data_IF_451040536633
#
_entry.id   IF_451040536633
#
_cell.length_a   1.000
_cell.length_b   1.000
_cell.length_c   1.000
_cell.angle_alpha   90.00
_cell.angle_beta   90.00
_cell.angle_gamma   90.00
#
_symmetry.space_group_name_H-M   'P 1'
#
loop_
_entity.id
_entity.type
_entity.pdbx_description
1 polymer ?
#
# COMPACT_ATOMS: atom_id res chain seq x y z
N UNK A 1 -19.75 48.95 -35.75
CA UNK A 1 -20.93 48.32 -35.11
C UNK A 1 -21.00 47.72 -33.86
N UNK A 2 -21.02 48.42 -32.82
CA UNK A 2 -20.71 47.49 -31.62
C UNK A 2 -21.66 47.71 -30.07
N UNK A 3 -21.33 47.20 -29.42
CA UNK A 3 -21.78 47.27 -27.78
C UNK A 3 -23.47 46.97 -27.49
N UNK A 4 -23.81 46.80 -26.61
CA UNK A 4 -23.03 46.41 -25.21
C UNK A 4 -23.90 45.11 -24.00
N UNK A 5 -22.91 44.33 -23.39
CA UNK A 5 -23.55 43.86 -21.74
C UNK A 5 -24.83 44.63 -21.79
N UNK A 6 -25.66 43.42 -20.62
CA UNK A 6 -26.81 43.75 -19.80
C UNK A 6 -26.52 43.02 -18.54
N UNK A 7 -26.66 44.15 -17.47
CA UNK A 7 -26.74 43.19 -16.15
C UNK A 7 -27.81 43.69 -15.14
N UNK A 8 -28.03 43.41 -14.49
CA UNK A 8 -28.99 43.78 -12.94
C UNK A 8 -30.39 44.38 -13.54
N UNK A 9 -31.47 43.99 -12.53
CA UNK A 9 -31.77 43.28 -11.07
C UNK A 9 -33.32 43.67 -10.71
N UNK A 10 -33.63 42.65 -9.63
CA UNK A 10 -34.70 43.09 -8.61
C UNK A 10 -36.50 43.25 -9.28
N UNK A 11 -37.19 41.87 -8.04
CA UNK A 11 -37.83 42.32 -7.18
C UNK A 11 -39.59 42.76 -7.27
N UNK A 12 -40.37 41.77 -6.93
CA UNK A 12 -41.76 42.02 -6.10
C UNK A 12 -42.71 41.11 -6.93
N UNK A 13 -43.42 39.94 -6.36
CA UNK A 13 -44.85 40.18 -5.83
C UNK A 13 -45.48 40.87 -6.18
N UNK A 14 -46.91 40.35 -6.32
CA UNK A 14 -47.70 39.09 -5.37
C UNK A 14 -49.00 39.35 -5.88
N UNK A 15 -49.99 38.14 -6.09
CA UNK A 15 -51.57 38.44 -6.44
C UNK A 15 -52.21 38.17 -7.70
N UNK A 16 -53.10 37.38 -7.45
CA UNK A 16 -54.16 36.78 -7.21
C UNK A 16 -54.75 35.76 -8.21
N UNK A 17 -55.68 34.25 -7.35
CA UNK A 17 -56.76 34.19 -7.58
C UNK A 17 -57.23 32.78 -8.02
N UNK A 18 -57.87 31.54 -7.93
CA UNK A 18 -58.49 31.13 -6.38
C UNK A 18 -59.15 30.02 -7.18
N UNK A 19 -59.87 29.11 -6.22
CA UNK A 19 -59.28 27.65 -5.36
C UNK A 19 -60.24 26.77 -5.91
N UNK A 20 -59.75 25.43 -5.95
CA UNK A 20 -60.67 24.56 -5.42
C UNK A 20 -59.70 23.33 -4.98
N UNK A 21 -60.46 22.68 -3.28
CA UNK A 21 -60.35 21.82 -3.29
C UNK A 21 -58.90 20.68 -3.13
N UNK A 22 -58.89 20.73 -1.36
CA UNK A 22 -57.91 19.69 -0.54
C UNK A 22 -58.53 18.56 -0.71
N UNK A 23 -57.66 17.20 -0.87
CA UNK A 23 -57.23 16.68 0.13
C UNK A 23 -56.24 15.83 0.04
N UNK A 24 -55.77 15.34 1.15
CA UNK A 24 -54.29 14.93 1.58
C UNK A 24 -54.39 13.73 1.13
N UNK A 25 -52.55 13.27 0.85
CA UNK A 25 -52.28 12.20 0.43
C UNK A 25 -51.74 11.03 1.77
N UNK A 26 -52.51 10.88 3.07
CA UNK A 26 -52.24 10.18 3.94
C UNK A 26 -52.62 8.59 3.89
N UNK A 27 -52.89 7.94 2.38
CA UNK A 27 -53.83 6.86 2.14
C UNK A 27 -52.94 6.26 1.54
N UNK A 28 -51.76 6.18 1.24
CA UNK A 28 -50.67 5.35 0.41
C UNK A 28 -49.51 4.59 1.26
N UNK A 29 -50.40 3.78 2.04
CA UNK A 29 -49.38 3.08 3.21
C UNK A 29 -49.86 1.95 3.63
N UNK A 30 -50.26 0.86 2.02
CA UNK A 30 -50.34 -0.50 2.39
C UNK A 30 -49.74 -1.21 0.72
N UNK A 31 -48.32 -1.82 1.11
CA UNK A 31 -47.87 -2.82 0.49
C UNK A 31 -46.37 -3.60 1.00
N UNK A 32 -46.23 -4.96 1.29
CA UNK A 32 -45.37 -4.94 2.07
C UNK A 32 -43.67 -5.45 1.54
N UNK A 33 -42.64 -5.20 2.27
CA UNK A 33 -42.36 -6.86 1.70
C UNK A 33 -41.63 -6.59 3.80
N UNK A 34 -41.03 -7.64 3.91
CA UNK A 34 -40.41 -8.63 5.28
C UNK A 34 -39.05 -7.83 4.57
N UNK A 35 -38.57 -6.97 5.26
CA UNK A 35 -36.63 -6.96 5.37
C UNK A 35 -36.36 -7.72 6.05
N UNK A 36 -35.56 -9.03 5.90
CA UNK A 36 -34.89 -10.22 6.31
C UNK A 36 -33.52 -9.18 6.84
N UNK A 37 -33.90 -8.37 8.14
CA UNK A 37 -32.40 -8.10 8.90
C UNK A 37 -31.79 -9.16 9.21
N UNK A 38 -30.65 -9.75 8.02
CA UNK A 38 -29.42 -10.76 8.22
C UNK A 38 -28.77 -10.06 9.28
N UNK A 39 -29.07 -10.41 10.72
CA UNK A 39 -27.64 -10.17 11.57
C UNK A 39 -25.98 -10.86 10.87
N UNK A 40 -25.55 -9.98 10.41
CA UNK A 40 -24.18 -9.85 9.85
C UNK A 40 -23.40 -10.80 11.21
N UNK A 41 -23.10 -11.83 11.27
CA UNK A 41 -22.23 -12.49 12.14
C UNK A 41 -20.92 -12.18 12.46
N UNK A 42 -20.86 -11.00 12.88
CA UNK A 42 -19.08 -10.91 13.09
C UNK A 42 -18.48 -11.93 13.52
N UNK A 43 -17.91 -13.00 12.76
CA UNK A 43 -16.79 -14.17 13.25
C UNK A 43 -15.32 -13.62 12.74
N UNK A 44 -15.49 -12.19 12.39
CA UNK A 44 -13.90 -11.84 12.44
C UNK A 44 -13.68 -10.93 13.46
N UNK A 45 -12.50 -11.55 14.39
CA UNK A 45 -11.72 -11.09 15.70
C UNK A 45 -11.04 -9.82 14.78
N UNK A 46 -11.77 -8.86 14.81
CA UNK A 46 -10.86 -7.41 14.51
C UNK A 46 -9.70 -7.03 15.39
N UNK A 47 -8.41 -7.79 14.98
CA UNK A 47 -7.26 -7.42 15.40
C UNK A 47 -6.73 -6.30 14.85
N UNK A 48 -7.20 -5.22 15.14
CA UNK A 48 -6.28 -4.22 14.99
C UNK A 48 -4.93 -4.22 14.52
N UNK A 49 -4.60 -4.85 13.65
CA UNK A 49 -2.75 -4.93 12.63
C UNK A 49 -1.99 -3.39 12.52
N UNK A 50 -2.18 -2.31 13.57
CA UNK A 50 -1.67 -1.28 13.76
C UNK A 50 -0.03 -2.13 14.38
N UNK A 51 1.08 -1.33 13.20
CA UNK A 51 1.98 -2.16 14.11
C UNK A 51 2.74 -0.99 14.63
N UNK A 52 2.69 -1.48 16.09
CA UNK A 52 3.14 -0.51 17.29
C UNK A 52 4.30 -0.69 17.08
N UNK A 53 5.06 0.77 16.56
CA UNK A 53 6.16 0.92 16.36
C UNK A 53 7.31 1.59 17.93
N UNK A 54 6.92 0.28 18.44
CA UNK A 54 8.03 0.13 19.88
C UNK A 54 9.56 -0.10 19.53
N UNK A 55 10.57 0.20 20.04
CA UNK A 55 11.51 -0.35 20.19
C UNK A 55 11.55 -1.86 20.37
N UNK A 56 11.03 -2.41 19.85
CA UNK A 56 11.23 -3.90 19.49
C UNK A 56 12.68 -4.14 19.24
N UNK A 57 13.16 -5.37 20.23
CA UNK A 57 14.04 -5.77 19.86
C UNK A 57 14.23 -6.95 19.13
N UNK A 58 15.15 -7.59 18.01
CA UNK A 58 15.11 -8.27 17.01
C UNK A 58 16.52 -8.49 17.06
N UNK A 59 16.50 -9.80 17.07
CA UNK A 59 18.07 -10.83 16.81
C UNK A 59 17.86 -11.65 15.96
N UNK A 60 19.18 -12.33 15.69
CA UNK A 60 19.03 -13.30 14.58
C UNK A 60 19.71 -14.55 15.96
N UNK A 61 18.59 -15.46 14.94
CA UNK A 61 18.14 -16.73 16.09
C UNK A 61 19.20 -17.61 15.42
N UNK A 62 19.24 -18.51 13.80
CA UNK A 62 19.82 -18.79 13.01
C UNK A 62 20.21 -18.51 11.66
N UNK A 63 21.20 -18.87 11.03
CA UNK A 63 21.59 -18.62 9.41
C UNK A 63 21.99 -20.04 9.40
N UNK A 64 21.61 -19.90 7.77
CA UNK A 64 21.58 -20.88 6.98
C UNK A 64 21.93 -20.85 5.56
N UNK A 65 22.57 -20.40 5.14
CA UNK A 65 22.84 -19.78 3.66
C UNK A 65 22.41 -18.60 3.98
N UNK A 66 21.74 -18.81 2.74
CA UNK A 66 21.08 -17.25 2.55
C UNK A 66 19.76 -17.18 3.75
N UNK A 67 19.37 -17.89 3.96
CA UNK A 67 17.94 -18.08 4.96
C UNK A 67 18.41 -17.51 6.28
N UNK A 68 17.70 -16.34 6.99
CA UNK A 68 18.21 -16.07 8.22
C UNK A 68 16.96 -15.87 9.26
N UNK A 69 17.16 -16.85 10.29
CA UNK A 69 15.54 -16.85 10.95
C UNK A 69 15.64 -15.76 12.08
N UNK A 70 15.10 -14.82 12.29
CA UNK A 70 14.88 -13.84 13.30
C UNK A 70 13.83 -13.91 14.02
N UNK A 71 13.96 -13.74 15.25
CA UNK A 71 13.13 -13.97 16.49
C UNK A 71 13.02 -12.27 17.20
N UNK A 72 11.99 -12.22 17.16
CA UNK A 72 11.44 -10.68 17.94
C UNK A 72 10.22 -10.98 18.87
N UNK A 73 10.94 -9.91 20.13
CA UNK A 73 9.76 -9.49 21.83
C UNK A 73 8.21 -9.33 21.15
N UNK A 74 8.09 -8.58 20.33
CA UNK A 74 7.29 -7.57 20.14
C UNK A 74 6.63 -7.03 18.50
N UNK A 75 5.63 -7.21 17.97
CA UNK A 75 5.48 -6.92 16.69
C UNK A 75 5.57 -7.56 15.34
N UNK A 76 4.71 -8.86 15.37
CA UNK A 76 4.66 -9.31 14.24
C UNK A 76 4.86 -8.82 12.69
N UNK A 77 5.93 -8.46 12.00
CA UNK A 77 6.20 -7.90 10.66
C UNK A 77 5.41 -8.27 9.41
N UNK A 78 5.02 -7.79 8.97
CA UNK A 78 4.08 -8.37 7.75
C UNK A 78 5.10 -9.15 6.89
N UNK A 79 4.72 -9.97 6.17
CA UNK A 79 5.41 -11.31 4.92
C UNK A 79 6.10 -10.20 3.71
N UNK A 80 6.43 -9.44 3.40
CA UNK A 80 7.39 -9.33 2.51
C UNK A 80 8.40 -7.78 3.17
N UNK A 81 8.09 -8.30 4.33
CA UNK A 81 8.75 -6.54 5.01
C UNK A 81 10.08 -6.57 4.98
N UNK A 82 10.57 -5.59 4.53
CA UNK A 82 12.44 -5.25 4.96
C UNK A 82 12.85 -5.09 6.06
N UNK A 83 14.16 -6.11 6.64
CA UNK A 83 14.74 -5.97 7.82
C UNK A 83 16.05 -5.57 7.79
N UNK A 84 16.32 -4.37 8.48
CA UNK A 84 18.07 -4.01 8.29
C UNK A 84 18.74 -4.60 9.59
N UNK A 85 20.04 -5.23 9.09
CA UNK A 85 20.57 -5.68 9.85
C UNK A 85 21.95 -4.62 10.47
N UNK A 86 21.90 -4.89 11.76
CA UNK A 86 23.08 -3.56 12.54
C UNK A 86 24.34 -3.92 12.32
N UNK A 87 25.33 -3.08 12.52
CA UNK A 87 26.88 -2.91 12.97
C UNK A 87 27.44 -4.10 11.61
N UNK A 88 26.76 -4.11 10.47
CA UNK A 88 27.68 -4.41 8.95
C UNK A 88 28.48 -3.35 8.81
N UNK A 89 29.46 -4.27 8.17
CA UNK A 89 30.28 -3.13 6.94
C UNK A 89 29.69 -2.22 5.61
N UNK A 90 28.84 -3.27 4.88
CA UNK A 90 27.83 -3.30 3.81
C UNK A 90 26.27 -3.02 4.09
N UNK A 91 25.21 -2.40 4.07
CA UNK A 91 24.08 -2.33 4.58
C UNK A 91 23.60 -3.86 4.27
N UNK A 92 22.77 -4.55 5.20
CA UNK A 92 22.87 -5.83 4.87
C UNK A 92 20.53 -5.95 4.78
N UNK A 93 20.04 -5.93 3.77
CA UNK A 93 18.65 -5.86 3.97
C UNK A 93 18.45 -7.77 3.87
N UNK A 94 17.23 -7.70 4.88
CA UNK A 94 16.37 -9.00 4.52
C UNK A 94 14.77 -9.03 4.65
N UNK A 95 14.43 -9.91 4.32
CA UNK A 95 13.50 -9.40 3.28
C UNK A 95 12.44 -11.42 4.11
N UNK A 96 11.23 -10.37 4.88
CA UNK A 96 10.16 -11.58 5.43
C UNK A 96 9.31 -11.98 4.81
N UNK A 97 9.86 -13.80 4.49
CA UNK A 97 9.43 -14.75 3.25
C UNK A 97 8.47 -15.18 4.25
N UNK A 98 8.42 -15.92 5.61
CA UNK A 98 7.36 -16.10 6.36
C UNK A 98 7.05 -16.35 7.93
N UNK A 99 6.10 -16.63 8.27
CA UNK A 99 6.36 -16.61 10.04
C UNK A 99 6.37 -18.19 10.06
N UNK A 100 7.41 -18.42 11.10
CA UNK A 100 7.13 -19.60 11.95
C UNK A 100 6.71 -20.08 13.10
N UNK A 101 6.02 -19.03 14.35
CA UNK A 101 5.47 -19.38 15.55
C UNK A 101 6.55 -18.82 16.22
N UNK A 102 6.28 -19.28 17.26
CA UNK A 102 7.17 -18.91 18.79
C UNK A 102 7.51 -17.24 18.65
N UNK A 103 6.84 -16.30 17.96
CA UNK A 103 7.82 -14.84 17.37
C UNK A 103 8.91 -15.04 16.86
N UNK A 104 8.88 -16.10 15.76
CA UNK A 104 10.03 -15.85 14.83
C UNK A 104 9.59 -16.37 14.01
N UNK A 105 10.63 -15.60 12.87
CA UNK A 105 10.17 -15.14 11.16
C UNK A 105 11.29 -15.60 10.61
N UNK A 106 10.83 -16.46 9.17
CA UNK A 106 12.02 -16.81 8.21
C UNK A 106 12.50 -15.62 7.43
N UNK A 107 13.33 -14.80 7.66
CA UNK A 107 13.77 -14.31 6.62
C UNK A 107 15.12 -14.54 5.12
N UNK A 108 14.84 -13.84 4.08
CA UNK A 108 15.91 -14.13 2.99
C UNK A 108 16.52 -13.06 3.37
N UNK A 109 17.74 -12.96 2.53
CA UNK A 109 19.26 -12.51 2.74
C UNK A 109 19.12 -12.03 1.13
N UNK A 110 19.38 -10.31 0.85
CA UNK A 110 19.34 -9.63 -0.33
C UNK A 110 20.75 -9.79 -0.70
N UNK A 111 22.08 -9.73 0.38
CA UNK A 111 22.99 -10.00 -0.06
C UNK A 111 23.90 -11.21 0.55
N UNK A 112 24.98 -11.19 0.51
CA UNK A 112 26.02 -12.46 1.07
C UNK A 112 25.70 -12.40 2.92
N UNK A 113 25.64 -13.77 3.34
CA UNK A 113 25.42 -13.62 4.96
C UNK A 113 26.34 -13.92 5.62
N UNK A 114 27.54 -13.46 5.02
CA UNK A 114 29.18 -14.33 5.66
C UNK A 114 29.15 -12.44 6.53
N UNK A 115 29.83 -13.04 8.03
CA UNK A 115 29.82 -11.59 9.17
C UNK A 115 28.96 -12.07 10.01
N UNK A 116 27.84 -12.64 9.71
CA UNK A 116 26.92 -12.96 10.86
C UNK A 116 26.88 -13.63 11.96
N UNK A 117 26.29 -12.82 12.96
CA UNK A 117 26.43 -13.27 13.86
C UNK A 117 24.92 -14.01 14.90
N UNK A 118 24.79 -14.44 15.76
CA UNK A 118 23.67 -14.97 16.46
C UNK A 118 23.46 -14.06 17.48
N UNK A 119 22.40 -13.66 17.81
CA UNK A 119 22.07 -12.37 18.74
C UNK A 119 22.28 -10.25 18.08
N UNK A 120 22.64 -10.57 16.39
CA UNK A 120 22.76 -9.51 16.37
C UNK A 120 21.48 -8.84 16.16
N UNK A 121 21.50 -7.76 16.06
CA UNK A 121 20.44 -6.71 16.28
C UNK A 121 19.97 -6.37 15.14
N UNK A 122 18.39 -6.45 14.53
CA UNK A 122 17.82 -6.16 13.34
C UNK A 122 16.62 -4.78 14.02
N UNK A 123 16.62 -4.29 12.65
CA UNK A 123 15.71 -3.03 12.59
C UNK A 123 14.56 -3.36 11.70
N UNK A 124 13.38 -3.19 12.09
CA UNK A 124 12.27 -3.70 10.98
C UNK A 124 11.98 -2.14 10.04
N UNK A 125 11.82 -2.41 9.33
CA UNK A 125 11.40 -1.12 8.51
C UNK A 125 10.04 -0.18 8.37
N UNK A 126 9.13 -1.92 8.43
CA UNK A 126 7.53 -1.50 8.69
C UNK A 126 7.21 -1.53 7.35
N UNK A 127 7.70 -1.66 6.32
CA UNK A 127 7.32 -1.66 5.12
C UNK A 127 8.39 -2.59 3.85
N UNK A 128 7.62 -2.92 2.88
CA UNK A 128 8.64 -4.06 1.82
C UNK A 128 9.77 -3.17 1.18
N UNK A 129 10.77 -3.83 0.72
CA UNK A 129 12.05 -3.12 -0.07
C UNK A 129 11.23 -2.61 -0.74
N UNK A 130 12.02 -0.89 -0.62
CA UNK A 130 11.57 0.21 -1.67
C UNK A 130 12.57 0.35 -2.49
N UNK A 131 12.33 0.68 -3.73
CA UNK A 131 13.35 1.26 -4.77
C UNK A 131 12.81 2.48 -5.31
N UNK A 132 13.98 3.40 -6.18
CA UNK A 132 14.04 4.44 -6.60
C UNK A 132 13.46 4.14 -8.27
N UNK A 133 11.81 4.88 -8.50
CA UNK A 133 11.69 4.73 -9.67
C UNK A 133 11.80 6.29 -10.51
N UNK A 134 11.06 6.02 -11.72
CA UNK A 134 10.70 7.71 -12.46
C UNK A 134 12.05 7.38 -13.86
N UNK A 135 11.64 8.87 -14.69
CA UNK A 135 12.53 9.15 -15.70
C UNK A 135 13.58 9.24 -15.66
N UNK A 136 14.38 9.36 -14.24
CA UNK A 136 15.35 9.82 -14.08
C UNK A 136 16.47 8.55 -13.51
N UNK A 137 15.50 7.47 -13.33
CA UNK A 137 16.14 5.90 -13.08
C UNK A 137 16.69 5.63 -15.06
N UNK A 138 16.14 6.48 -15.77
CA UNK A 138 16.61 6.01 -17.71
C UNK A 138 18.29 5.33 -17.33
N UNK A 139 19.24 4.44 -18.30
CA UNK A 139 20.44 4.22 -18.26
C UNK A 139 21.01 4.63 -16.92
N UNK A 140 20.50 4.26 -15.51
CA UNK A 140 21.40 3.94 -14.22
C UNK A 140 21.28 2.40 -13.97
N UNK A 141 22.51 2.09 -13.46
CA UNK A 141 22.26 1.06 -12.85
C UNK A 141 22.01 0.51 -10.82
N UNK A 142 21.11 -0.19 -11.00
CA UNK A 142 21.28 -0.48 -10.34
C UNK A 142 21.01 -1.95 -9.16
N UNK A 143 20.98 -2.00 -7.77
CA UNK A 143 20.97 -3.28 -7.26
C UNK A 143 19.47 -3.64 -6.71
N UNK A 144 19.90 -4.68 -6.11
CA UNK A 144 17.94 -5.56 -6.22
C UNK A 144 17.29 -4.33 -4.73
N UNK A 145 18.31 -4.05 -3.45
CA UNK A 145 18.01 -3.10 -2.52
C UNK A 145 17.33 -1.56 -3.23
N UNK A 146 17.79 -1.49 -4.49
CA UNK A 146 17.24 -0.05 -4.72
C UNK A 146 18.80 1.09 -4.70
N UNK A 147 20.16 0.68 -4.55
CA UNK A 147 21.25 1.48 -4.74
C UNK A 147 21.83 1.50 -5.56
N UNK A 148 22.20 2.21 -6.37
CA UNK A 148 22.94 2.88 -7.14
C UNK A 148 24.70 2.08 -7.60
N UNK A 149 24.64 1.58 -7.88
CA UNK A 149 26.18 0.70 -8.18
C UNK A 149 27.11 1.39 -9.64
N UNK A 150 26.52 2.26 -10.42
CA UNK A 150 27.25 3.21 -11.03
C UNK A 150 28.25 3.96 -11.04
N UNK A 151 29.01 4.27 -9.60
CA UNK A 151 29.74 5.24 -9.65
C UNK A 151 29.82 6.44 -9.99
N UNK A 152 27.95 7.30 -10.54
CA UNK A 152 27.70 8.25 -11.06
C UNK A 152 27.34 9.22 -9.91
N UNK A 153 26.73 10.20 -10.24
CA UNK A 153 26.17 10.97 -8.81
C UNK A 153 24.72 10.34 -8.62
N UNK A 154 24.58 10.33 -7.19
CA UNK A 154 23.63 9.87 -6.72
C UNK A 154 22.14 10.85 -7.76
N UNK A 155 20.87 10.42 -7.51
CA UNK A 155 19.70 10.55 -7.86
C UNK A 155 19.06 12.00 -7.09
N UNK A 156 18.78 12.39 -7.48
CA UNK A 156 17.95 13.44 -6.63
C UNK A 156 16.12 13.48 -6.73
N UNK A 157 15.99 12.51 -7.33
CA UNK A 157 14.23 11.82 -7.32
C UNK A 157 14.22 11.28 -5.88
N UNK A 158 12.87 11.41 -5.43
CA UNK A 158 12.35 11.15 -4.34
C UNK A 158 11.17 10.11 -4.55
N UNK A 159 10.83 9.85 -5.89
CA UNK A 159 9.63 8.80 -5.80
C UNK A 159 10.31 7.07 -5.68
N UNK A 160 9.26 6.89 -4.80
CA UNK A 160 9.78 5.57 -4.31
C UNK A 160 8.75 4.56 -4.64
N UNK A 161 8.76 2.85 -5.07
CA UNK A 161 8.07 2.37 -5.13
C UNK A 161 8.26 0.88 -4.39
N UNK A 162 7.42 0.36 -3.76
CA UNK A 162 7.92 -1.17 -3.33
C UNK A 162 7.60 -2.14 -4.42
N UNK A 163 8.69 -2.88 -4.58
CA UNK A 163 8.69 -4.14 -5.05
C UNK A 163 7.58 -4.97 -5.33
N UNK A 164 7.16 -4.91 -4.51
CA UNK A 164 6.21 -5.81 -4.50
C UNK A 164 4.87 -5.12 -4.13
N UNK A 165 4.52 -5.18 -5.69
CA UNK A 165 3.16 -4.40 -6.27
C UNK A 165 1.86 -4.95 -6.27
N UNK A 166 0.58 -4.59 -6.04
CA UNK A 166 -0.37 -5.51 -6.60
C UNK A 166 -0.80 -5.96 -8.21
N UNK A 167 -1.14 -7.20 -8.04
CA UNK A 167 -1.59 -7.50 -9.79
C UNK A 167 -2.92 -6.22 -9.85
N UNK A 168 -2.69 -5.92 -11.36
CA UNK A 168 -3.58 -4.79 -11.89
C UNK A 168 -5.76 -5.63 -11.77
N UNK A 169 -6.02 -4.75 -10.95
CA UNK A 169 -7.78 -5.04 -11.33
C UNK A 169 -8.35 -6.09 -12.59
N UNK A 170 -9.19 -7.07 -12.67
CA UNK A 170 -9.61 -7.54 -14.15
C UNK A 170 -10.21 -6.27 -15.10
N UNK A 171 -10.93 -5.45 -14.45
CA UNK A 171 -11.49 -4.12 -15.28
C UNK A 171 -10.64 -3.31 -15.93
N UNK A 172 -9.02 -3.61 -15.42
CA UNK A 172 -8.03 -2.86 -15.54
C UNK A 172 -7.24 -2.88 -17.18
N UNK A 173 -7.00 -4.44 -17.04
CA UNK A 173 -6.83 -5.29 -18.24
C UNK A 173 -7.67 -4.95 -19.67
N UNK A 174 -6.39 -4.96 -20.27
CA UNK A 174 -6.81 -4.37 -21.94
C UNK A 174 -7.06 -5.97 -22.35
N UNK A 175 -8.03 -6.04 -23.64
CA UNK A 175 -8.75 -7.32 -24.41
C UNK A 175 -7.93 -6.99 -25.69
N UNK A 176 -7.35 -6.00 -25.84
CA UNK A 176 -6.52 -5.93 -27.45
C UNK A 176 -5.67 -6.37 -27.57
N UNK A 177 -5.50 -7.32 -28.77
CA UNK A 177 -4.53 -7.47 -29.47
C UNK A 177 -3.78 -7.01 -30.67
N UNK A 178 -2.61 -6.98 -30.50
CA UNK A 178 -1.78 -5.65 -31.36
C UNK A 178 -0.47 -6.20 -31.39
N UNK A 179 0.27 -6.27 -32.96
CA UNK A 179 1.20 -6.63 -33.30
C UNK A 179 2.69 -5.42 -33.01
N UNK A 180 3.51 -6.28 -32.01
CA UNK A 180 4.54 -5.05 -31.83
C UNK A 180 5.63 -5.47 -33.25
N UNK A 181 5.68 -4.81 -34.07
CA UNK A 181 6.87 -5.26 -35.32
C UNK A 181 8.31 -4.45 -34.31
N UNK A 182 8.69 -5.70 -34.92
CA UNK A 182 10.22 -5.97 -33.99
C UNK A 182 11.24 -5.38 -34.71
N UNK A 183 11.06 -5.49 -36.34
CA UNK A 183 12.12 -5.43 -37.28
C UNK A 183 13.09 -6.15 -37.50
N UNK A 184 13.03 -7.33 -36.62
CA UNK A 184 13.81 -8.52 -37.27
C UNK A 184 12.83 -9.69 -38.14
#
# INVERSE_FOLDING_TARGET
>A
MLSLVGRALASGALQGLSPSALLSQAQLLLQATPAAVQPARDYAAQTSLLPKAGPATWHIMAIIGAVVDVQFDEGLPLILNALEVQGTETRLVLEVAQHLGESTIRTIAMDGTEGLVRGQKILDSCAPIKILVGTETLGRIMNVIGELIDERVPIKNKQFSPIHGETSEFIEMSVEQEILETGI
#
